data_IF_118292420546
#
_entry.id   IF_118292420546
#
_cell.length_a   1.000
_cell.length_b   1.000
_cell.length_c   1.000
_cell.angle_alpha   90.00
_cell.angle_beta   90.00
_cell.angle_gamma   90.00
#
_symmetry.space_group_name_H-M   'P 1'
#
loop_
_entity.id
_entity.type
_entity.pdbx_description
1 polymer ?
#
# COMPACT_ATOMS: atom_id res chain seq x y z
N UNK A 1 -2.09 29.25 12.01
CA UNK A 1 -0.73 29.84 11.35
C UNK A 1 -0.35 30.97 11.63
N UNK A 2 0.74 31.99 12.28
CA UNK A 2 1.53 33.15 12.23
C UNK A 2 1.66 33.62 10.80
N UNK A 3 0.74 34.75 10.48
CA UNK A 3 1.11 35.37 9.63
C UNK A 3 3.07 35.68 9.28
N UNK A 4 3.25 35.37 8.27
CA UNK A 4 4.77 35.94 8.20
C UNK A 4 4.84 37.34 7.90
N UNK A 5 6.32 37.74 8.08
CA UNK A 5 6.48 39.07 8.07
C UNK A 5 6.72 39.33 6.50
N UNK A 6 6.95 40.85 6.36
CA UNK A 6 7.48 41.41 5.09
C UNK A 6 8.73 40.59 4.38
N UNK A 7 9.37 40.37 4.97
CA UNK A 7 10.94 39.96 5.07
C UNK A 7 10.96 38.44 4.84
N UNK A 8 9.59 37.88 5.55
CA UNK A 8 10.05 36.51 5.67
C UNK A 8 9.16 36.02 4.39
N UNK A 9 7.97 36.88 3.77
CA UNK A 9 7.16 37.03 2.44
C UNK A 9 8.43 36.94 1.32
N UNK A 10 9.00 37.56 1.25
CA UNK A 10 9.94 37.71 0.04
C UNK A 10 11.18 36.73 0.13
N UNK A 11 11.55 36.33 1.26
CA UNK A 11 12.48 35.30 1.64
C UNK A 11 12.08 33.97 0.73
N UNK A 12 10.40 34.16 0.98
CA UNK A 12 10.04 32.57 0.32
C UNK A 12 9.51 32.99 -1.17
N UNK A 13 9.50 34.19 -1.60
CA UNK A 13 9.58 34.46 -3.15
C UNK A 13 10.43 34.02 -3.84
N UNK A 14 11.84 34.71 -2.92
CA UNK A 14 12.88 34.25 -3.51
C UNK A 14 13.92 33.21 -3.57
N UNK A 15 12.52 31.76 -2.83
CA UNK A 15 13.25 30.42 -2.66
C UNK A 15 12.49 29.95 -3.30
N UNK A 16 10.91 30.03 -3.72
CA UNK A 16 10.17 29.10 -4.65
C UNK A 16 10.96 27.96 -5.50
N UNK A 17 11.92 28.33 -6.21
CA UNK A 17 12.05 27.08 -7.03
C UNK A 17 13.32 26.17 -6.14
N UNK A 18 13.28 26.21 -4.69
CA UNK A 18 13.80 25.63 -3.75
C UNK A 18 12.76 24.02 -3.58
N UNK A 19 11.49 24.84 -4.18
CA UNK A 19 10.57 23.62 -3.81
C UNK A 19 10.39 22.41 -4.88
N UNK A 20 10.03 23.40 -6.36
CA UNK A 20 10.56 22.45 -7.50
C UNK A 20 11.63 21.12 -7.27
N UNK A 21 12.73 21.94 -7.47
CA UNK A 21 13.78 20.90 -7.40
C UNK A 21 13.67 19.63 -6.14
N UNK A 22 13.34 20.13 -4.52
CA UNK A 22 13.12 19.35 -4.04
C UNK A 22 11.66 18.12 -4.69
N UNK A 23 11.00 18.60 -4.95
CA UNK A 23 9.98 17.28 -5.50
C UNK A 23 10.63 16.41 -6.62
N UNK A 24 11.34 16.84 -7.68
CA UNK A 24 12.23 16.74 -8.46
C UNK A 24 13.20 15.37 -8.22
N UNK A 25 13.68 16.00 -7.60
CA UNK A 25 15.17 15.48 -6.52
C UNK A 25 14.75 14.09 -5.70
N UNK A 26 13.36 14.22 -4.56
CA UNK A 26 13.34 13.67 -3.87
C UNK A 26 11.96 12.77 -3.68
N UNK A 27 11.22 13.40 -4.57
CA UNK A 27 9.73 12.89 -4.12
C UNK A 27 9.16 11.92 -5.73
N UNK A 28 8.23 10.85 -5.56
CA UNK A 28 7.89 10.28 -6.38
C UNK A 28 6.37 10.88 -6.85
N UNK A 29 6.42 12.24 -7.74
CA UNK A 29 5.09 12.22 -7.69
C UNK A 29 3.93 11.16 -8.83
N UNK A 30 3.04 10.74 -8.28
CA UNK A 30 1.95 9.92 -8.42
C UNK A 30 0.25 10.72 -8.88
N UNK A 31 0.37 11.02 -10.22
CA UNK A 31 -0.82 11.94 -10.30
C UNK A 31 -2.29 10.96 -10.46
N UNK A 32 -2.06 9.54 -9.70
CA UNK A 32 -3.40 8.68 -9.92
C UNK A 32 -3.54 8.56 -8.48
N UNK A 33 -2.54 9.37 -7.65
CA UNK A 33 -3.11 9.42 -5.85
C UNK A 33 -3.61 11.09 -5.75
N UNK A 34 -4.88 11.51 -5.22
CA UNK A 34 -5.12 12.58 -5.10
C UNK A 34 -4.44 13.08 -3.98
N UNK A 35 -3.76 14.24 -3.96
CA UNK A 35 -2.73 14.67 -3.23
C UNK A 35 -1.73 14.40 -3.50
N UNK A 36 -0.90 13.81 -4.36
CA UNK A 36 0.32 13.55 -4.75
C UNK A 36 0.30 13.78 -6.21
N UNK A 37 -0.50 14.52 -6.92
CA UNK A 37 -0.11 15.52 -7.98
C UNK A 37 1.16 16.66 -7.62
N UNK A 38 1.76 16.91 -9.16
CA UNK A 38 2.75 18.03 -8.70
C UNK A 38 2.03 18.92 -7.92
N UNK A 39 0.90 19.39 -8.69
CA UNK A 39 0.77 21.02 -8.15
C UNK A 39 0.06 20.65 -6.54
N UNK A 40 -0.30 19.87 -5.63
CA UNK A 40 -0.75 19.49 -4.66
C UNK A 40 0.64 19.42 -3.73
N UNK A 41 1.81 18.60 -4.05
CA UNK A 41 2.79 18.49 -3.41
C UNK A 41 3.53 19.89 -3.84
N UNK A 42 3.35 20.61 -4.75
CA UNK A 42 4.48 22.10 -4.59
C UNK A 42 3.35 23.30 -3.90
N UNK A 43 1.86 22.40 -3.75
CA UNK A 43 1.44 23.88 -2.82
C UNK A 43 1.66 23.02 -1.49
N UNK A 44 1.79 22.02 -0.99
CA UNK A 44 2.04 21.66 0.18
C UNK A 44 3.75 22.15 0.63
N UNK A 45 4.48 21.79 -0.34
CA UNK A 45 6.13 22.31 -0.37
C UNK A 45 6.14 23.69 -0.14
N UNK A 46 5.06 24.53 -0.56
CA UNK A 46 5.21 26.07 -0.26
C UNK A 46 5.29 26.40 0.99
N UNK A 47 4.18 25.42 1.51
CA UNK A 47 3.54 25.39 3.30
C UNK A 47 4.93 25.45 4.16
N UNK A 48 5.43 24.52 3.83
CA UNK A 48 6.88 23.84 4.13
C UNK A 48 8.04 25.11 4.26
N UNK A 49 7.71 25.67 3.06
CA UNK A 49 8.75 27.19 2.69
C UNK A 49 8.68 27.93 3.91
N UNK A 50 7.34 28.34 3.70
CA UNK A 50 6.96 29.41 4.72
C UNK A 50 7.17 29.22 6.31
N UNK A 51 6.82 27.68 6.58
CA UNK A 51 7.65 27.11 7.80
C UNK A 51 8.92 27.48 7.85
N UNK A 52 9.43 27.16 6.94
CA UNK A 52 10.92 27.37 7.21
C UNK A 52 11.97 28.90 7.38
N UNK A 53 11.01 29.87 6.68
CA UNK A 53 11.35 31.49 6.57
C UNK A 53 10.53 31.88 7.95
N UNK A 54 9.72 31.15 8.76
CA UNK A 54 9.14 31.94 9.88
C UNK A 54 10.03 31.28 11.29
N UNK A 55 10.80 30.01 10.80
CA UNK A 55 11.62 29.44 12.02
C UNK A 55 13.20 29.85 11.69
N UNK A 56 13.76 30.25 10.36
CA UNK A 56 15.08 30.49 10.12
C UNK A 56 15.81 31.32 11.29
N UNK A 57 16.80 31.31 12.04
CA UNK A 57 17.39 32.49 11.97
C UNK A 57 18.72 32.61 11.62
N UNK A 58 19.30 34.03 11.51
CA UNK A 58 20.20 34.09 10.57
C UNK A 58 21.62 34.09 11.67
N UNK A 59 22.03 33.26 11.90
CA UNK A 59 22.96 33.21 13.10
C UNK A 59 24.51 33.07 11.70
N UNK A 60 24.47 32.90 10.96
CA UNK A 60 25.75 32.91 9.94
C UNK A 60 25.96 31.23 9.79
N UNK A 61 25.37 30.25 9.87
CA UNK A 61 25.53 28.95 9.90
C UNK A 61 25.44 28.29 8.79
N UNK A 62 24.10 28.68 8.12
CA UNK A 62 24.10 28.13 6.47
C UNK A 62 22.89 29.33 5.90
N UNK A 63 22.82 29.74 4.73
CA UNK A 63 22.20 30.18 3.82
C UNK A 63 20.21 29.70 4.15
N UNK A 64 19.68 30.29 3.71
CA UNK A 64 17.81 30.57 3.76
C UNK A 64 17.86 28.92 3.08
N UNK A 65 18.64 29.04 1.71
CA UNK A 65 18.07 28.10 0.81
C UNK A 65 18.72 26.37 1.13
N UNK A 66 19.48 26.15 1.72
CA UNK A 66 20.07 24.99 2.49
C UNK A 66 19.26 24.50 3.34
N UNK A 67 19.34 25.35 4.66
CA UNK A 67 17.98 24.89 5.42
C UNK A 67 16.48 24.86 4.69
N UNK A 68 16.32 25.96 4.22
CA UNK A 68 14.81 25.08 3.72
C UNK A 68 14.78 23.86 2.70
N UNK A 69 15.68 23.31 1.74
CA UNK A 69 15.85 22.09 0.71
C UNK A 69 15.63 21.54 1.85
N UNK A 70 16.22 21.39 3.10
CA UNK A 70 15.92 20.12 4.39
C UNK A 70 14.44 20.15 4.97
N UNK A 71 14.62 21.31 5.14
CA UNK A 71 12.96 21.30 6.02
C UNK A 71 11.47 21.18 4.96
N UNK A 72 11.76 21.34 3.61
CA UNK A 72 10.26 21.20 2.71
C UNK A 72 10.89 19.43 2.20
N UNK A 73 12.06 18.99 2.22
CA UNK A 73 12.28 17.66 1.94
C UNK A 73 11.38 16.77 2.72
N UNK A 74 11.91 17.03 4.24
CA UNK A 74 10.75 16.47 5.57
C UNK A 74 9.64 16.57 5.60
N UNK A 75 9.50 18.49 5.42
CA UNK A 75 7.58 18.13 5.37
C UNK A 75 7.11 17.23 4.29
N UNK A 76 7.46 17.15 2.97
CA UNK A 76 6.85 16.58 1.69
C UNK A 76 6.93 14.73 2.57
N UNK A 77 8.31 14.77 2.68
CA UNK A 77 8.16 13.34 2.94
C UNK A 77 7.15 12.67 4.15
N UNK A 78 7.23 13.61 5.04
CA UNK A 78 6.07 13.46 5.83
C UNK A 78 4.52 13.63 5.51
N UNK A 79 4.20 14.12 4.74
CA UNK A 79 2.68 14.54 3.91
C UNK A 79 2.31 13.22 3.37
N UNK A 80 3.14 12.90 2.33
CA UNK A 80 3.94 11.57 1.13
C UNK A 80 2.93 10.58 2.04
N UNK A 81 3.63 10.34 3.52
CA UNK A 81 3.48 8.91 4.00
C UNK A 81 2.08 9.57 4.93
N UNK A 82 1.36 10.40 5.08
CA UNK A 82 0.36 10.83 5.55
C UNK A 82 -0.77 10.84 4.88
N UNK A 83 -0.71 10.59 3.23
CA UNK A 83 -1.47 10.75 2.77
C UNK A 83 -1.62 8.91 2.31
N UNK A 84 -0.44 8.40 2.25
CA UNK A 84 -0.41 7.20 1.88
C UNK A 84 -0.87 6.05 2.93
N UNK A 85 -0.30 6.82 4.39
CA UNK A 85 -0.68 5.99 5.36
C UNK A 85 -2.56 6.05 5.58
N UNK A 86 -3.43 7.56 4.99
CA UNK A 86 -4.54 7.57 5.22
C UNK A 86 -5.18 6.45 4.21
N UNK A 87 -4.42 6.25 2.78
CA UNK A 87 -5.54 5.33 2.19
C UNK A 87 -5.61 4.13 2.46
N UNK A 88 -4.54 3.37 3.19
CA UNK A 88 -4.84 2.30 4.46
C UNK A 88 -5.79 2.05 5.42
N UNK A 89 -6.52 3.20 5.94
CA UNK A 89 -7.49 3.31 6.84
C UNK A 89 -9.02 3.72 5.84
N UNK A 90 -8.60 4.02 4.41
CA UNK A 90 -9.79 4.09 3.34
C UNK A 90 -9.41 4.00 2.02
N UNK A 91 -9.63 2.87 1.74
CA UNK A 91 -9.37 2.65 0.40
C UNK A 91 -10.51 3.16 -0.59
N UNK A 92 -10.29 3.77 -1.55
CA UNK A 92 -11.15 4.96 -2.60
C UNK A 92 -11.23 3.68 -3.50
N UNK A 93 -13.06 3.27 -3.22
CA UNK A 93 -13.45 1.99 -4.22
C UNK A 93 -13.59 2.92 -5.60
N UNK A 94 -13.24 2.17 -6.75
CA UNK A 94 -13.68 2.31 -7.64
C UNK A 94 -14.58 1.73 -8.78
N UNK A 95 -15.54 2.37 -9.43
CA UNK A 95 -16.42 1.49 -10.18
C UNK A 95 -15.70 0.76 -11.43
N UNK A 96 -15.73 -0.54 -11.24
CA UNK A 96 -15.08 -1.39 -12.65
C UNK A 96 -16.41 -1.34 -13.82
N UNK A 97 -15.96 -1.60 -14.99
CA UNK A 97 -16.47 -1.54 -15.93
C UNK A 97 -17.86 -2.77 -15.86
N UNK A 98 -17.97 -3.80 -15.17
CA UNK A 98 -18.82 -4.54 -14.93
C UNK A 98 -19.63 -3.96 -13.35
N UNK A 99 -19.57 -3.10 -12.87
CA UNK A 99 -19.88 -2.58 -11.83
C UNK A 99 -19.23 -2.89 -10.03
N UNK A 100 -18.39 -3.96 -10.04
CA UNK A 100 -17.33 -4.30 -9.10
C UNK A 100 -16.40 -2.83 -8.41
N UNK A 101 -16.02 -3.09 -7.37
CA UNK A 101 -15.77 -2.07 -6.23
C UNK A 101 -13.90 -2.23 -5.96
N UNK A 102 -13.26 -1.75 -6.81
CA UNK A 102 -11.75 -2.16 -6.69
C UNK A 102 -11.05 -0.65 -5.88
N UNK A 103 -10.17 -1.07 -5.12
CA UNK A 103 -8.79 -0.12 -4.61
C UNK A 103 -8.16 0.88 -5.40
N UNK A 104 -8.21 2.27 -5.31
CA UNK A 104 -7.51 2.97 -6.38
C UNK A 104 -5.86 2.72 -5.88
N UNK A 105 -5.35 2.48 -7.18
CA UNK A 105 -3.71 2.03 -6.74
C UNK A 105 -3.58 0.34 -6.59
N UNK A 106 -4.62 -0.31 -6.71
CA UNK A 106 -4.90 -1.48 -7.10
C UNK A 106 -4.11 -1.97 -8.85
N UNK A 107 -2.57 -1.82 -9.17
CA UNK A 107 -2.70 -2.03 -10.66
C UNK A 107 -3.94 -2.85 -11.09
N UNK A 108 -4.24 -2.78 -11.77
CA UNK A 108 -4.99 -3.50 -12.63
C UNK A 108 -4.23 -4.83 -13.30
N UNK A 109 -3.93 -5.71 -12.70
CA UNK A 109 -2.80 -6.55 -13.12
C UNK A 109 -2.59 -6.82 -14.79
N UNK A 110 -2.01 -7.42 -14.99
CA UNK A 110 -2.09 -6.98 -16.60
C UNK A 110 -2.83 -8.49 -17.04
N UNK A 111 -4.02 -8.34 -17.27
CA UNK A 111 -4.77 -9.55 -17.58
C UNK A 111 -4.19 -10.61 -17.86
N UNK A 112 -3.56 -11.52 -17.21
CA UNK A 112 -3.55 -12.86 -17.49
C UNK A 112 -4.56 -12.75 -18.18
N UNK A 113 -5.15 -13.57 -19.03
CA UNK A 113 -6.34 -13.93 -19.84
C UNK A 113 -7.34 -14.41 -18.76
N UNK A 114 -8.00 -14.19 -18.48
CA UNK A 114 -9.26 -14.50 -17.73
C UNK A 114 -9.54 -15.82 -17.73
N UNK A 115 -9.30 -16.56 -18.97
CA UNK A 115 -8.99 -18.07 -18.88
C UNK A 115 -8.31 -18.53 -18.73
N UNK A 116 -6.58 -17.95 -18.65
CA UNK A 116 -5.61 -18.33 -17.96
C UNK A 116 -5.59 -18.31 -16.07
N UNK A 117 -6.04 -17.24 -15.96
CA UNK A 117 -6.12 -17.45 -14.67
C UNK A 117 -7.43 -17.84 -13.68
N UNK A 118 -8.62 -18.47 -14.33
CA UNK A 118 -9.35 -19.34 -14.29
C UNK A 118 -9.00 -21.01 -14.13
N UNK A 119 -7.91 -21.09 -15.25
CA UNK A 119 -7.13 -22.52 -15.26
C UNK A 119 -6.27 -22.95 -14.50
N UNK A 120 -5.39 -21.46 -14.14
CA UNK A 120 -4.49 -21.79 -13.04
C UNK A 120 -4.92 -21.85 -11.36
N UNK A 121 -6.41 -21.69 -11.51
CA UNK A 121 -7.26 -21.23 -9.94
C UNK A 121 -7.69 -22.72 -9.47
N UNK A 122 -8.41 -23.36 -11.16
CA UNK A 122 -9.07 -25.08 -11.02
C UNK A 122 -7.51 -25.79 -11.06
N UNK A 123 -6.47 -25.59 -11.52
CA UNK A 123 -4.85 -26.40 -11.37
C UNK A 123 -4.85 -26.50 -9.99
N UNK A 124 -4.78 -25.07 -9.32
CA UNK A 124 -4.51 -25.24 -7.90
C UNK A 124 -5.06 -26.13 -6.89
N UNK A 125 -6.56 -25.56 -7.08
CA UNK A 125 -7.65 -26.39 -6.27
C UNK A 125 -7.61 -27.81 -6.85
N UNK A 126 -7.16 -28.61 -7.56
CA UNK A 126 -7.10 -29.57 -7.97
C UNK A 126 -5.81 -30.20 -6.80
N UNK A 127 -5.00 -29.60 -6.77
CA UNK A 127 -3.29 -29.78 -6.64
C UNK A 127 -3.49 -30.02 -4.84
N UNK A 128 -4.70 -28.96 -3.87
CA UNK A 128 -4.79 -28.76 -3.29
C UNK A 128 -5.69 -30.00 -2.41
N UNK A 129 -6.40 -30.61 -3.49
CA UNK A 129 -7.70 -31.51 -3.11
C UNK A 129 -6.73 -32.71 -2.91
N UNK A 130 -5.86 -33.01 -3.74
CA UNK A 130 -4.58 -34.15 -4.08
C UNK A 130 -4.31 -34.08 -2.78
N UNK A 131 -3.07 -33.06 -2.81
CA UNK A 131 -2.35 -33.07 -1.26
C UNK A 131 -3.24 -33.13 0.08
N UNK A 132 -4.67 -32.81 -0.04
CA UNK A 132 -4.90 -32.85 1.28
C UNK A 132 -5.33 -34.27 1.67
N UNK A 133 -5.51 -35.47 1.03
CA UNK A 133 -5.34 -36.56 1.43
C UNK A 133 -4.14 -37.24 2.60
N UNK A 134 -2.81 -36.20 2.32
CA UNK A 134 -1.47 -36.88 2.66
C UNK A 134 -1.16 -35.79 4.04
N UNK A 135 -2.49 -35.38 4.57
CA UNK A 135 -2.54 -34.41 5.39
C UNK A 135 -3.60 -35.32 7.03
N UNK A 136 -3.20 -35.00 7.63
CA UNK A 136 -4.33 -34.62 8.77
C UNK A 136 -4.54 -33.55 9.74
N UNK A 137 -5.37 -34.20 10.53
CA UNK A 137 -6.11 -33.37 11.82
C UNK A 137 -6.21 -31.73 11.27
N UNK A 138 -5.52 -30.76 12.38
CA UNK A 138 -6.03 -29.21 11.56
C UNK A 138 -5.26 -28.75 10.50
N UNK A 139 -4.51 -29.72 9.70
CA UNK A 139 -3.29 -29.03 8.72
C UNK A 139 -4.10 -29.51 7.55
N UNK A 140 -5.14 -31.10 7.68
CA UNK A 140 -6.12 -31.20 6.42
C UNK A 140 -6.98 -29.75 6.27
N UNK A 141 -7.46 -29.65 7.80
CA UNK A 141 -8.63 -28.84 7.72
C UNK A 141 -8.18 -26.84 7.44
N UNK A 142 -7.45 -27.14 7.31
CA UNK A 142 -6.69 -25.66 7.06
C UNK A 142 -6.53 -25.67 5.46
N UNK A 143 -5.88 -27.20 5.01
CA UNK A 143 -5.89 -27.28 3.66
C UNK A 143 -7.28 -27.00 2.95
N UNK A 144 -8.32 -27.74 3.75
CA UNK A 144 -9.59 -27.30 3.30
C UNK A 144 -10.20 -26.07 2.80
N UNK A 145 -9.81 -25.34 4.19
CA UNK A 145 -10.62 -24.06 3.74
C UNK A 145 -9.36 -23.11 3.42
N UNK A 146 -8.30 -23.11 3.15
CA UNK A 146 -7.37 -22.35 1.87
C UNK A 146 -7.92 -22.68 0.41
N UNK A 147 -8.71 -23.88 0.22
CA UNK A 147 -9.18 -24.36 -1.07
C UNK A 147 -10.50 -23.40 -1.28
N UNK A 148 -11.70 -23.52 -0.13
CA UNK A 148 -12.71 -23.05 -0.14
C UNK A 148 -12.16 -21.41 0.32
N UNK A 149 -11.41 -20.79 0.76
CA UNK A 149 -11.05 -19.13 0.57
C UNK A 149 -10.69 -18.75 -1.15
N UNK A 150 -10.17 -19.89 -1.70
CA UNK A 150 -9.66 -19.58 -3.11
C UNK A 150 -10.68 -19.33 -3.98
N UNK A 151 -12.21 -20.21 -3.26
CA UNK A 151 -13.26 -19.96 -4.28
C UNK A 151 -14.30 -19.34 -3.90
N UNK A 152 -13.38 -17.93 -2.96
CA UNK A 152 -14.24 -17.02 -2.98
C UNK A 152 -14.86 -16.83 -1.48
N UNK A 153 -14.86 -17.80 -0.69
CA UNK A 153 -15.34 -18.09 0.88
C UNK A 153 -14.54 -16.96 1.60
N UNK A 154 -15.85 -16.33 2.43
CA UNK A 154 -14.86 -15.47 3.61
C UNK A 154 -14.91 -16.38 4.44
N UNK A 155 -13.52 -16.10 5.47
CA UNK A 155 -13.38 -16.93 6.69
C UNK A 155 -14.20 -17.16 7.90
N UNK A 156 -15.38 -16.19 7.88
CA UNK A 156 -16.29 -15.64 8.91
C UNK A 156 -17.38 -17.19 8.27
N UNK A 157 -17.58 -17.28 7.03
CA UNK A 157 -18.38 -18.40 6.64
C UNK A 157 -17.91 -19.92 6.48
N UNK A 158 -16.78 -19.97 6.38
CA UNK A 158 -16.11 -21.23 6.60
C UNK A 158 -15.99 -21.31 8.21
N UNK A 159 -16.06 -19.89 8.83
CA UNK A 159 -15.79 -20.44 10.50
C UNK A 159 -16.98 -21.40 11.19
N UNK A 160 -18.20 -20.90 10.76
CA UNK A 160 -20.03 -21.01 10.91
C UNK A 160 -19.98 -22.70 10.16
N UNK A 161 -19.17 -22.89 9.23
CA UNK A 161 -19.21 -24.27 8.91
C UNK A 161 -18.80 -25.16 9.70
N UNK A 162 -17.38 -25.30 9.69
CA UNK A 162 -16.77 -25.64 10.88
C UNK A 162 -17.19 -25.52 12.19
N UNK A 163 -18.20 -24.78 12.88
CA UNK A 163 -18.46 -24.55 13.98
C UNK A 163 -17.33 -24.16 14.65
N UNK A 164 -16.36 -23.31 14.42
CA UNK A 164 -15.69 -22.90 15.04
C UNK A 164 -14.84 -21.06 15.15
N UNK A 165 -14.76 -20.58 15.95
CA UNK A 165 -14.37 -18.86 15.91
C UNK A 165 -13.72 -18.86 14.92
N UNK A 166 -13.74 -17.49 13.97
CA UNK A 166 -12.87 -17.18 12.80
C UNK A 166 -11.51 -17.21 12.89
N UNK A 167 -10.98 -17.02 14.43
CA UNK A 167 -9.43 -17.13 14.13
C UNK A 167 -8.64 -18.23 14.33
N UNK A 168 -9.89 -19.42 14.22
CA UNK A 168 -8.83 -20.91 14.33
C UNK A 168 -9.05 -21.27 13.01
N UNK A 169 -9.76 -20.80 11.91
CA UNK A 169 -9.86 -20.65 10.76
C UNK A 169 -8.40 -20.40 10.03
N UNK A 170 -8.43 -18.80 10.26
CA UNK A 170 -7.18 -18.31 9.97
C UNK A 170 -5.73 -19.12 10.74
N UNK A 171 -5.96 -19.55 11.92
CA UNK A 171 -4.32 -20.43 12.59
C UNK A 171 -4.58 -21.45 11.77
N UNK A 172 -5.69 -22.48 11.07
CA UNK A 172 -5.05 -23.47 10.16
C UNK A 172 -4.86 -23.08 9.50
N UNK A 173 -5.16 -22.24 8.23
CA UNK A 173 -4.80 -21.91 7.01
C UNK A 173 -2.91 -21.31 7.44
N UNK A 174 -3.02 -20.89 8.26
CA UNK A 174 -1.46 -20.31 8.03
C UNK A 174 -0.61 -21.63 8.71
N UNK A 175 -0.99 -22.29 9.34
CA UNK A 175 -0.20 -23.31 10.42
C UNK A 175 -0.16 -24.16 8.82
N UNK A 176 -1.12 -24.74 7.86
CA UNK A 176 -1.30 -25.55 6.79
C UNK A 176 -0.48 -25.16 5.52
N UNK A 177 -0.58 -23.65 5.43
CA UNK A 177 0.16 -22.88 4.45
C UNK A 177 2.13 -23.03 4.58
N UNK A 178 2.10 -23.43 6.02
CA UNK A 178 3.72 -23.41 6.55
C UNK A 178 4.20 -25.06 5.91
N UNK A 179 3.33 -25.26 6.57
CA UNK A 179 3.42 -27.07 5.82
C UNK A 179 3.47 -27.59 4.38
N UNK A 180 2.80 -27.12 3.53
CA UNK A 180 2.47 -26.91 2.41
C UNK A 180 4.14 -26.49 1.59
N UNK A 181 4.57 -25.15 2.14
CA UNK A 181 5.62 -24.61 1.32
C UNK A 181 7.20 -25.36 2.12
N UNK A 182 7.01 -25.99 2.95
CA UNK A 182 7.90 -26.75 3.96
C UNK A 182 8.03 -28.85 3.52
N UNK A 183 7.12 -28.91 2.28
CA UNK A 183 6.96 -30.59 1.69
C UNK A 183 7.43 -30.48 0.47
N UNK A 184 8.34 -30.95 0.17
CA UNK A 184 9.13 -31.10 -1.29
C UNK A 184 8.68 -32.01 -2.40
N UNK A 185 7.30 -32.68 -1.55
CA UNK A 185 6.82 -33.76 -2.81
C UNK A 185 5.11 -32.89 -3.05
N UNK A 186 4.84 -31.63 -2.05
CA UNK A 186 4.17 -30.60 -2.56
C UNK A 186 4.83 -29.61 -4.01
N UNK A 187 6.18 -29.63 -3.13
CA UNK A 187 6.71 -28.22 -4.32
C UNK A 187 7.01 -28.93 -5.48
N UNK A 188 7.33 -30.37 -5.33
CA UNK A 188 7.18 -30.96 -6.86
C UNK A 188 6.14 -31.24 -7.60
N UNK A 189 4.97 -31.31 -6.97
CA UNK A 189 3.58 -31.36 -8.11
C UNK A 189 3.49 -29.83 -8.42
N UNK A 190 4.20 -29.03 -7.77
CA UNK A 190 3.90 -27.62 -8.60
C UNK A 190 4.69 -27.24 -10.01
N UNK A 191 5.63 -27.91 -10.42
CA UNK A 191 6.87 -27.99 -11.30
C UNK A 191 6.28 -28.89 -12.75
#
# INVERSE_FOLDING_TARGET
>A
MNSLTKAQQELVAQNLPVVHWVICDYIHVNPTICGLEYSDLFQEGCLWLCKAAATYKDDGRAQFSTYAKTVVKNGLLSYCRKVCNHRSHFSRLIIGEHGELAADGEALEPQADDFDARMSLVETLSLLEASKQEYDGVTRLGIEALALKLQGMRVTDIAEIYRVPPSHVGAWISRSATKLRCDPRFLASLL
#
